data_IF_066144512986
#
_entry.id   IF_066144512986
#
_cell.length_a   1.000
_cell.length_b   1.000
_cell.length_c   1.000
_cell.angle_alpha   90.00
_cell.angle_beta   90.00
_cell.angle_gamma   90.00
#
_symmetry.space_group_name_H-M   'P 1'
#
loop_
_entity.id
_entity.type
_entity.pdbx_description
1 polymer ?
#
# COMPACT_ATOMS: atom_id res chain seq x y z
N UNK A 1 -0.99 -38.02 48.05
CA UNK A 1 -0.67 -37.49 46.35
C UNK A 1 0.56 -37.78 46.48
N UNK A 2 0.93 -38.46 45.40
CA UNK A 2 2.41 -39.08 45.25
C UNK A 2 3.27 -38.38 44.35
N UNK A 3 4.51 -37.50 44.54
CA UNK A 3 5.22 -36.54 43.63
C UNK A 3 4.90 -36.39 42.05
N UNK A 4 5.15 -37.81 42.39
CA UNK A 4 4.45 -37.76 40.33
C UNK A 4 3.57 -37.46 40.21
N UNK A 5 2.04 -37.57 41.05
CA UNK A 5 0.83 -37.00 40.66
C UNK A 5 1.04 -35.31 40.88
N UNK A 6 2.02 -34.85 41.65
CA UNK A 6 1.98 -33.43 42.13
C UNK A 6 2.69 -32.64 40.70
N UNK A 7 3.54 -33.54 40.32
CA UNK A 7 4.46 -33.08 38.82
C UNK A 7 3.29 -32.98 37.89
N UNK A 8 2.19 -34.04 37.37
CA UNK A 8 1.73 -34.02 36.65
C UNK A 8 0.37 -33.28 36.55
N UNK A 9 -0.01 -32.72 37.69
CA UNK A 9 -0.95 -31.07 38.41
C UNK A 9 -0.12 -29.68 37.41
N UNK A 10 1.25 -29.93 38.06
CA UNK A 10 1.95 -28.70 37.78
C UNK A 10 2.18 -28.57 36.38
N UNK A 11 2.42 -29.92 35.29
CA UNK A 11 2.56 -29.86 33.92
C UNK A 11 0.93 -29.33 33.01
N UNK A 12 -0.12 -29.16 33.90
CA UNK A 12 -0.84 -28.60 33.18
C UNK A 12 -0.87 -27.14 32.43
N UNK A 13 -0.13 -26.47 33.58
CA UNK A 13 -0.67 -24.91 33.02
C UNK A 13 0.63 -24.89 31.73
N UNK A 14 1.44 -25.66 31.91
CA UNK A 14 2.49 -25.40 30.27
C UNK A 14 1.81 -25.66 29.49
N UNK A 15 1.02 -26.99 29.39
CA UNK A 15 0.04 -27.23 28.24
C UNK A 15 -0.73 -26.49 28.07
N UNK A 16 -1.40 -26.11 28.83
CA UNK A 16 -2.54 -24.89 28.36
C UNK A 16 -2.21 -23.74 27.65
N UNK A 17 -1.00 -23.16 28.24
CA UNK A 17 -0.22 -22.14 27.79
C UNK A 17 0.18 -22.47 26.06
N UNK A 18 0.59 -23.71 26.30
CA UNK A 18 0.98 -24.20 25.07
C UNK A 18 -0.22 -24.45 23.76
N UNK A 19 -1.09 -25.05 24.54
CA UNK A 19 -2.39 -25.55 23.62
C UNK A 19 -3.43 -23.80 23.07
N UNK A 20 -3.33 -22.85 24.06
CA UNK A 20 -3.85 -21.39 23.41
C UNK A 20 -2.68 -21.34 22.16
N UNK A 21 -1.89 -20.69 22.37
CA UNK A 21 -0.47 -20.15 21.68
C UNK A 21 -0.99 -21.09 20.21
N UNK A 22 -0.91 -22.45 20.40
CA UNK A 22 -1.28 -22.60 18.61
C UNK A 22 -2.72 -23.00 18.33
N UNK A 23 -3.83 -22.70 19.19
CA UNK A 23 -4.79 -21.89 18.89
C UNK A 23 -4.75 -20.50 17.64
N UNK A 24 -4.08 -19.56 18.28
CA UNK A 24 -4.21 -18.84 18.51
C UNK A 24 -3.69 -18.40 16.99
N UNK A 25 -2.02 -18.50 17.03
CA UNK A 25 -1.10 -19.08 16.08
C UNK A 25 -1.63 -19.31 14.04
N UNK A 26 -2.56 -20.98 14.67
CA UNK A 26 -3.30 -21.53 13.72
C UNK A 26 -4.68 -20.86 13.01
N UNK A 27 -5.12 -19.89 14.03
CA UNK A 27 -5.86 -19.18 13.64
C UNK A 27 -5.37 -17.86 12.56
N UNK A 28 -4.59 -17.25 13.17
CA UNK A 28 -3.68 -16.01 12.19
C UNK A 28 -3.27 -16.19 10.88
N UNK A 29 -3.05 -17.49 11.08
CA UNK A 29 -2.51 -18.44 9.82
C UNK A 29 -3.36 -18.85 8.56
N UNK A 30 -4.47 -19.03 8.87
CA UNK A 30 -5.95 -19.25 8.03
C UNK A 30 -6.45 -18.09 7.90
N UNK A 31 -6.39 -16.68 8.23
CA UNK A 31 -6.90 -15.35 8.42
C UNK A 31 -5.92 -14.46 7.70
N UNK A 32 -5.33 -13.43 9.05
CA UNK A 32 -4.67 -12.39 8.69
C UNK A 32 -3.34 -12.87 7.68
N UNK A 33 -2.85 -13.93 7.80
CA UNK A 33 -2.19 -14.53 7.16
C UNK A 33 -1.79 -14.88 5.75
N UNK A 34 -3.46 -15.50 5.55
CA UNK A 34 -3.62 -15.73 4.12
C UNK A 34 -4.04 -14.89 3.50
N UNK A 35 -3.72 -14.84 1.70
CA UNK A 35 -3.83 -13.91 1.18
C UNK A 35 -5.46 -13.66 0.50
N UNK A 36 -5.86 -15.08 0.81
CA UNK A 36 -7.33 -15.69 0.18
C UNK A 36 -8.48 -14.58 1.21
N UNK A 37 -8.32 -14.29 2.44
CA UNK A 37 -9.02 -14.05 3.51
C UNK A 37 -8.85 -12.23 3.26
N UNK A 38 -7.57 -12.12 3.42
CA UNK A 38 -7.35 -10.81 3.07
C UNK A 38 -8.30 -9.93 1.78
N UNK A 39 -7.74 -10.33 0.58
CA UNK A 39 -8.61 -10.14 -0.31
C UNK A 39 -9.80 -10.20 -0.39
N UNK A 40 -10.37 -10.94 0.57
CA UNK A 40 -12.01 -11.30 0.50
C UNK A 40 -12.15 -10.00 1.31
N UNK A 41 -11.67 -9.77 2.49
CA UNK A 41 -11.92 -8.56 3.22
C UNK A 41 -11.95 -7.49 3.14
N UNK A 42 -10.90 -7.23 1.78
CA UNK A 42 -10.64 -6.24 0.80
C UNK A 42 -11.80 -5.44 0.16
N UNK A 43 -12.26 -6.76 -0.70
CA UNK A 43 -13.75 -6.79 -1.15
C UNK A 43 -14.84 -6.64 -0.61
N UNK A 44 -15.14 -7.26 0.85
CA UNK A 44 -16.47 -7.53 1.56
C UNK A 44 -16.80 -5.26 1.94
N UNK A 45 -15.64 -4.71 2.05
CA UNK A 45 -15.02 -3.33 2.08
C UNK A 45 -15.16 -2.27 0.84
N UNK A 46 -15.48 -2.65 -0.48
CA UNK A 46 -14.92 -2.45 -1.45
C UNK A 46 -13.84 -1.35 -1.62
N UNK A 47 -12.60 -1.95 -0.82
CA UNK A 47 -11.72 -1.40 -0.47
C UNK A 47 -11.15 -0.15 -1.67
N UNK A 48 -11.07 -1.54 -2.90
CA UNK A 48 -10.18 -1.51 -4.18
C UNK A 48 -11.19 -0.11 -4.59
N UNK A 49 -12.64 -0.30 -4.81
CA UNK A 49 -13.55 0.98 -5.42
C UNK A 49 -13.79 2.25 -4.63
N UNK A 50 -13.07 2.30 -3.28
CA UNK A 50 -13.33 3.47 -2.14
C UNK A 50 -11.72 3.82 -2.38
N UNK A 51 -10.95 3.10 -2.75
CA UNK A 51 -9.14 4.06 -3.06
C UNK A 51 -9.39 4.58 -4.21
N UNK A 52 -9.93 3.78 -5.69
CA UNK A 52 -10.24 4.24 -6.59
C UNK A 52 -10.75 5.70 -7.42
N UNK A 53 -12.00 5.72 -6.27
CA UNK A 53 -13.24 6.89 -6.70
C UNK A 53 -13.09 7.97 -5.38
N UNK A 54 -13.23 7.48 -4.02
CA UNK A 54 -13.14 8.53 -3.11
C UNK A 54 -11.82 8.63 -2.87
N UNK A 55 -10.59 7.88 -3.06
CA UNK A 55 -9.53 8.13 -2.83
C UNK A 55 -9.02 8.79 -3.83
N UNK A 56 -9.24 8.63 -4.90
CA UNK A 56 -8.60 9.56 -6.07
C UNK A 56 -9.20 10.89 -6.11
N UNK A 57 -10.37 11.11 -5.92
CA UNK A 57 -10.62 12.33 -5.96
C UNK A 57 -10.51 13.20 -4.68
N UNK A 58 -10.16 12.52 -3.85
CA UNK A 58 -10.04 13.40 -2.41
C UNK A 58 -7.99 13.55 -2.55
N UNK A 59 -7.37 12.62 -3.30
CA UNK A 59 -6.22 13.03 -3.30
C UNK A 59 -6.24 14.71 -4.74
N UNK A 60 -6.96 14.66 -5.52
CA UNK A 60 -7.03 15.37 -6.37
C UNK A 60 -7.66 16.84 -5.62
N UNK A 61 -8.77 16.72 -5.14
CA UNK A 61 -9.14 18.04 -4.07
C UNK A 61 -8.41 18.53 -3.43
N UNK A 62 -7.41 17.83 -2.57
CA UNK A 62 -6.17 17.71 -1.55
C UNK A 62 -5.15 18.37 -2.32
N UNK A 63 -4.57 18.39 -4.16
CA UNK A 63 -3.69 18.78 -4.58
C UNK A 63 -3.87 20.19 -5.15
N UNK A 64 -5.70 20.05 -5.79
CA UNK A 64 -6.06 21.95 -5.88
C UNK A 64 -6.23 22.88 -5.26
N UNK A 65 -7.08 22.47 -3.63
CA UNK A 65 -7.08 23.43 -2.86
C UNK A 65 -5.72 23.67 -2.31
N UNK A 66 -4.18 22.91 -1.91
CA UNK A 66 -3.23 23.13 -1.36
C UNK A 66 -2.04 23.34 -2.68
N UNK A 67 -1.83 24.05 -2.85
CA UNK A 67 -0.37 24.87 -4.12
C UNK A 67 0.73 23.88 -3.58
N UNK A 68 1.05 24.34 -2.29
CA UNK A 68 2.07 23.96 -1.57
C UNK A 68 2.63 22.26 -1.66
N UNK A 69 1.38 21.18 -1.47
CA UNK A 69 1.67 20.25 -1.97
C UNK A 69 2.13 19.96 -3.19
N UNK A 70 1.89 20.58 -4.06
CA UNK A 70 2.22 20.42 -5.83
C UNK A 70 3.58 20.31 -5.74
N UNK A 71 4.03 19.61 -6.95
CA UNK A 71 5.48 19.57 -7.44
C UNK A 71 5.84 20.73 -7.47
N UNK A 72 7.20 21.38 -7.19
CA UNK A 72 7.63 22.71 -7.15
C UNK A 72 7.34 23.40 -8.83
N UNK A 73 7.46 22.36 -9.95
CA UNK A 73 7.50 22.93 -11.28
C UNK A 73 5.72 23.13 -11.53
N UNK A 74 4.90 22.38 -11.02
CA UNK A 74 3.27 22.72 -11.03
C UNK A 74 2.62 24.26 -10.32
N UNK A 75 3.93 23.98 -8.38
CA UNK A 75 3.01 25.36 -8.29
C UNK A 75 2.94 26.71 -8.65
N UNK A 76 3.65 26.93 -9.88
CA UNK A 76 3.59 28.35 -10.46
C UNK A 76 2.59 28.44 -11.46
N UNK A 77 1.96 26.69 -11.53
CA UNK A 77 0.61 27.04 -12.61
C UNK A 77 -0.58 27.60 -12.34
N UNK A 78 -1.60 28.31 -12.12
CA UNK A 78 -2.56 28.35 -11.38
C UNK A 78 -3.81 27.47 -12.14
N UNK A 79 -3.62 26.01 -11.36
CA UNK A 79 -5.08 25.29 -11.45
C UNK A 79 -5.93 25.62 -11.69
N UNK A 80 -7.10 25.60 -11.82
CA UNK A 80 -8.45 25.50 -11.64
C UNK A 80 -9.12 24.41 -10.26
N UNK A 81 -9.48 25.32 -9.13
CA UNK A 81 -10.02 24.56 -8.28
C UNK A 81 -11.51 24.78 -7.93
N UNK A 82 -12.05 24.50 -9.49
CA UNK A 82 -13.99 24.82 -9.19
C UNK A 82 -13.84 22.72 -9.57
N UNK A 83 -15.30 22.83 -9.06
CA UNK A 83 -16.10 21.11 -9.36
C UNK A 83 -15.63 20.76 -10.80
N UNK A 84 -16.03 21.88 -11.86
CA UNK A 84 -15.93 20.80 -12.89
C UNK A 84 -14.10 20.68 -13.36
N UNK A 85 -12.79 21.06 -12.38
CA UNK A 85 -11.76 21.14 -13.10
C UNK A 85 -11.39 19.67 -11.71
N UNK A 86 -12.29 19.33 -10.90
CA UNK A 86 -11.97 18.24 -9.86
C UNK A 86 -12.38 17.12 -10.90
N UNK A 87 -13.49 17.22 -10.88
CA UNK A 87 -14.40 16.45 -12.02
C UNK A 87 -13.40 15.32 -13.06
N UNK A 88 -12.89 16.73 -14.20
CA UNK A 88 -12.42 16.37 -15.07
C UNK A 88 -10.92 15.94 -15.06
N UNK A 89 -10.04 16.05 -13.47
CA UNK A 89 -8.56 15.24 -13.02
C UNK A 89 -8.96 14.07 -12.47
N UNK A 90 -10.16 14.31 -12.10
CA UNK A 90 -10.32 12.53 -11.22
C UNK A 90 -10.73 12.11 -12.47
N UNK A 91 -11.38 12.03 -13.10
CA UNK A 91 -11.62 10.89 -14.09
C UNK A 91 -10.51 11.02 -15.20
N UNK A 92 -9.92 11.87 -15.49
CA UNK A 92 -8.23 11.70 -15.90
C UNK A 92 -7.32 10.39 -15.26
N UNK A 93 -7.50 10.58 -14.13
CA UNK A 93 -6.57 9.91 -12.73
C UNK A 93 -7.31 8.51 -12.83
N UNK A 94 -8.78 8.75 -12.65
CA UNK A 94 -9.16 7.34 -13.07
C UNK A 94 -8.99 6.71 -14.70
N UNK A 95 -9.03 6.89 -15.90
CA UNK A 95 -8.40 6.78 -16.72
C UNK A 95 -7.19 5.96 -16.54
N UNK A 96 -5.99 6.82 -15.65
CA UNK A 96 -4.61 6.12 -15.99
C UNK A 96 -4.74 4.89 -15.32
N UNK A 97 -5.61 5.34 -13.64
CA UNK A 97 -5.48 3.66 -13.16
C UNK A 97 -6.86 3.60 -12.25
N UNK A 98 -7.49 2.74 -13.53
CA UNK A 98 -8.81 2.50 -13.52
C UNK A 98 -9.00 1.49 -12.12
N UNK A 99 -9.97 1.61 -11.95
CA UNK A 99 -10.65 0.43 -10.61
C UNK A 99 -10.32 -0.96 -10.86
N UNK A 100 -10.17 -1.51 -11.80
CA UNK A 100 -10.04 -3.19 -12.02
C UNK A 100 -8.26 -3.06 -12.09
N UNK A 101 -7.56 -2.04 -12.66
CA UNK A 101 -6.02 -1.77 -12.52
C UNK A 101 -5.95 -1.96 -10.82
N UNK A 102 -6.61 -1.34 -9.77
CA UNK A 102 -6.35 -0.79 -8.34
C UNK A 102 -6.55 -1.98 -7.65
N UNK A 103 -7.27 -2.53 -7.93
CA UNK A 103 -7.98 -4.69 -7.64
C UNK A 103 -7.07 -5.20 -8.14
N UNK A 104 -6.33 -5.77 -9.37
CA UNK A 104 -5.70 -6.24 -9.90
C UNK A 104 -4.47 -6.20 -9.28
N UNK A 105 -3.48 -5.21 -9.46
CA UNK A 105 -2.28 -5.22 -8.47
C UNK A 105 -1.91 -4.91 -6.97
N UNK A 106 -3.47 -4.75 -6.28
CA UNK A 106 -3.58 -4.79 -5.06
C UNK A 106 -3.52 -6.62 -4.72
N UNK A 107 -4.23 -6.84 -5.22
CA UNK A 107 -4.42 -8.34 -4.98
C UNK A 107 -3.00 -9.00 -5.14
N UNK A 108 -2.70 -9.10 -6.28
CA UNK A 108 -1.26 -9.50 -6.60
C UNK A 108 0.02 -9.39 -5.71
N UNK A 109 -0.08 -7.74 -5.20
CA UNK A 109 0.46 -7.50 -4.36
C UNK A 109 0.62 -7.91 -2.44
N UNK A 110 -0.85 -8.47 -2.36
CA UNK A 110 -1.25 -9.11 -1.54
C UNK A 110 -0.51 -10.60 -1.25
N UNK A 111 -0.73 -11.10 -2.48
CA UNK A 111 -0.50 -12.32 -2.81
C UNK A 111 1.31 -12.90 -2.39
N UNK A 112 1.89 -11.34 -3.23
CA UNK A 112 3.54 -11.46 -2.98
C UNK A 112 4.22 -11.44 -2.02
N UNK A 113 3.10 -10.03 -1.33
CA UNK A 113 4.24 -9.46 0.10
C UNK A 113 3.48 -10.68 1.71
N UNK A 114 2.32 -11.18 1.54
CA UNK A 114 2.15 -11.96 2.71
C UNK A 114 2.79 -12.77 2.82
N UNK A 115 3.03 -13.92 1.88
CA UNK A 115 3.99 -14.75 2.16
C UNK A 115 4.90 -14.46 2.61
N UNK A 116 5.82 -13.70 1.87
CA UNK A 116 7.51 -12.93 2.57
C UNK A 116 7.02 -12.61 3.93
N UNK A 117 6.13 -11.86 3.88
CA UNK A 117 5.91 -11.35 5.82
C UNK A 117 5.88 -12.07 6.78
N UNK A 118 4.97 -13.53 6.47
CA UNK A 118 5.06 -14.48 7.02
C UNK A 118 6.02 -15.34 7.22
N UNK A 119 6.77 -15.19 6.63
CA UNK A 119 8.18 -16.38 5.91
C UNK A 119 7.71 -17.27 5.51
N UNK A 120 6.55 -17.83 4.64
CA UNK A 120 6.52 -18.58 3.75
C UNK A 120 7.50 -18.60 2.72
N UNK A 121 7.82 -17.10 1.96
CA UNK A 121 8.59 -17.06 0.97
C UNK A 121 9.82 -16.28 1.80
N UNK A 122 10.71 -16.49 0.83
CA UNK A 122 12.26 -15.72 1.69
C UNK A 122 12.54 -14.65 0.66
N UNK A 123 11.71 -14.57 -0.85
CA UNK A 123 12.01 -13.18 -1.39
C UNK A 123 10.22 -12.95 -1.67
N UNK A 124 9.89 -11.97 -2.55
CA UNK A 124 8.88 -11.31 -3.59
C UNK A 124 9.58 -10.35 -4.78
N UNK A 125 8.31 -11.16 -5.76
CA UNK A 125 8.78 -9.78 -6.89
C UNK A 125 7.37 -9.57 -7.37
N UNK A 126 6.74 -8.24 -7.64
CA UNK A 126 6.14 -7.77 -7.85
C UNK A 126 6.01 -6.98 -9.53
N UNK A 127 5.37 -7.54 -10.59
CA UNK A 127 5.74 -6.86 -11.57
C UNK A 127 4.30 -6.16 -11.95
N UNK A 128 4.94 -4.98 -12.31
CA UNK A 128 3.32 -3.35 -12.21
C UNK A 128 3.51 -3.04 -13.85
N UNK A 129 2.27 -3.04 -14.29
CA UNK A 129 2.90 -2.61 -15.76
C UNK A 129 1.25 -1.37 -16.08
N UNK A 130 2.18 -0.10 -15.49
CA UNK A 130 1.08 0.80 -16.14
C UNK A 130 0.64 0.90 -17.81
N UNK A 131 0.86 0.42 -18.21
CA UNK A 131 1.15 0.27 -19.79
C UNK A 131 -0.53 0.73 -20.14
N UNK A 132 -1.72 -0.08 -20.08
CA UNK A 132 -2.59 -0.34 -20.25
C UNK A 132 -3.18 1.07 -19.87
N UNK A 133 -3.04 1.75 -18.57
CA UNK A 133 -3.77 3.01 -18.17
C UNK A 133 -2.99 3.76 -18.73
N UNK A 134 -2.16 3.88 -19.23
CA UNK A 134 -1.10 5.12 -19.66
C UNK A 134 -1.11 5.35 -21.68
N UNK A 135 -1.46 4.13 -22.02
CA UNK A 135 -1.96 4.19 -23.50
C UNK A 135 -3.52 4.73 -23.47
N UNK A 136 -4.24 4.39 -22.99
CA UNK A 136 -5.98 4.45 -22.28
C UNK A 136 -5.81 6.13 -22.65
N UNK A 137 -5.00 6.65 -21.32
CA UNK A 137 -4.97 7.66 -21.08
C UNK A 137 -4.50 8.70 -22.23
N UNK A 138 -3.27 8.69 -22.64
CA UNK A 138 -2.65 9.52 -23.26
C UNK A 138 -2.27 9.20 -24.71
N UNK A 139 -2.73 7.69 -25.20
CA UNK A 139 -2.76 7.64 -26.77
C UNK A 139 -4.00 7.79 -26.98
N UNK A 140 -4.51 8.17 -28.84
CA UNK A 140 -5.24 8.32 -29.15
C UNK A 140 -6.10 7.13 -29.49
N UNK A 141 -7.48 7.31 -29.41
CA UNK A 141 -8.14 6.22 -29.14
C UNK A 141 -8.34 5.77 -30.62
N UNK A 142 -8.75 6.98 -31.89
CA UNK A 142 -8.55 6.57 -33.21
C UNK A 142 -7.96 7.63 -33.60
N UNK A 143 -7.32 7.61 -35.06
CA UNK A 143 -6.52 8.44 -35.93
C UNK A 143 -7.61 9.69 -35.97
N UNK A 144 -6.88 10.98 -35.47
CA UNK A 144 -7.49 12.31 -35.68
C UNK A 144 -8.32 12.69 -34.37
N UNK A 145 -8.13 11.84 -33.46
CA UNK A 145 -8.91 11.74 -32.03
C UNK A 145 -8.15 12.03 -30.61
N UNK A 146 -8.61 13.33 -30.08
CA UNK A 146 -7.50 13.85 -29.33
C UNK A 146 -7.24 12.89 -27.88
N UNK A 147 -6.55 12.27 -27.02
CA UNK A 147 -6.69 11.61 -26.17
C UNK A 147 -7.50 12.19 -24.67
N UNK A 148 -7.74 11.21 -23.63
CA UNK A 148 -8.34 11.69 -22.90
C UNK A 148 -7.15 12.96 -22.23
N UNK A 149 -6.01 12.84 -22.05
CA UNK A 149 -5.36 13.70 -21.42
C UNK A 149 -5.44 15.38 -22.48
N UNK A 150 -5.83 14.91 -23.75
CA UNK A 150 -5.25 15.99 -24.61
C UNK A 150 -7.15 16.44 -23.92
N UNK A 151 -8.05 16.10 -23.82
CA UNK A 151 -9.20 16.84 -24.17
C UNK A 151 -9.30 17.36 -22.36
N UNK A 152 -9.12 16.71 -21.45
CA UNK A 152 -8.64 17.60 -19.94
C UNK A 152 -7.98 18.71 -19.98
N UNK A 153 -7.13 18.56 -20.55
CA UNK A 153 -6.28 19.53 -20.90
C UNK A 153 -6.67 20.74 -21.05
N UNK A 154 -6.81 20.41 -22.53
CA UNK A 154 -7.79 21.87 -23.30
C UNK A 154 -9.16 22.63 -22.49
N UNK A 155 -9.73 21.19 -21.82
CA UNK A 155 -10.87 21.71 -21.46
C UNK A 155 -10.80 22.51 -20.20
N UNK A 156 -10.12 22.38 -19.38
CA UNK A 156 -9.22 22.89 -18.31
C UNK A 156 -8.53 24.40 -18.39
N UNK A 157 -8.73 24.57 -19.80
CA UNK A 157 -8.13 25.99 -20.66
C UNK A 157 -6.24 26.00 -20.12
N UNK A 158 -5.47 24.65 -19.94
CA UNK A 158 -4.22 24.57 -19.16
C UNK A 158 -3.01 24.81 -20.19
N UNK A 159 -2.95 25.05 -21.65
CA UNK A 159 -2.20 25.73 -22.37
C UNK A 159 -2.22 27.42 -21.84
N UNK A 160 -3.15 28.40 -22.50
CA UNK A 160 -2.82 29.65 -22.24
C UNK A 160 -2.51 29.41 -20.60
N UNK A 161 -3.34 29.02 -19.44
CA UNK A 161 -2.89 29.19 -17.73
C UNK A 161 -1.46 28.81 -18.20
N UNK A 162 -1.05 27.60 -18.46
CA UNK A 162 0.78 27.50 -18.43
C UNK A 162 1.64 28.85 -18.70
N UNK A 163 1.03 29.24 -19.92
CA UNK A 163 2.15 30.15 -20.49
C UNK A 163 2.15 31.53 -19.73
N UNK A 164 0.68 32.05 -19.26
CA UNK A 164 -0.03 33.03 -18.73
C UNK A 164 0.85 33.18 -17.53
N UNK A 165 1.32 31.93 -16.38
CA UNK A 165 1.61 31.62 -15.39
C UNK A 165 2.86 31.91 -15.29
N UNK A 166 3.73 31.14 -16.35
CA UNK A 166 4.75 31.23 -16.64
C UNK A 166 5.43 32.95 -16.91
N UNK A 167 4.79 33.35 -17.65
CA UNK A 167 4.91 34.71 -18.04
C UNK A 167 5.14 35.77 -16.57
N UNK A 168 3.88 35.74 -16.02
CA UNK A 168 3.50 36.34 -14.68
C UNK A 168 4.68 36.11 -13.94
N UNK A 169 5.28 34.71 -13.65
CA UNK A 169 6.50 34.65 -12.95
C UNK A 169 7.33 35.09 -13.04
N UNK A 170 8.02 34.93 -14.35
CA UNK A 170 9.32 35.72 -15.32
C UNK A 170 8.86 37.38 -14.54
N UNK A 171 7.55 37.97 -14.67
CA UNK A 171 7.76 39.45 -14.77
C UNK A 171 7.72 39.74 -13.42
N UNK A 172 7.56 38.96 -12.08
CA UNK A 172 7.40 39.09 -10.50
C UNK A 172 9.12 38.93 -10.33
N UNK A 173 9.55 38.62 -10.74
CA UNK A 173 11.11 38.74 -10.59
C UNK A 173 12.01 40.40 -11.48
N UNK A 174 12.36 41.22 -9.89
CA UNK A 174 13.25 42.18 -10.58
C UNK A 174 13.55 42.34 -11.24
N UNK A 175 15.02 41.08 -11.69
CA UNK A 175 16.22 41.43 -12.39
C UNK A 175 15.22 41.14 -13.96
N UNK A 176 14.31 41.26 -13.77
CA UNK A 176 13.35 41.20 -15.44
C UNK A 176 12.86 42.29 -15.41
N UNK A 177 12.87 43.11 -15.03
CA UNK A 177 11.59 44.65 -14.83
C UNK A 177 12.51 45.53 -15.85
N UNK A 178 12.16 45.91 -16.98
CA UNK A 178 12.75 46.32 -18.15
C UNK A 178 13.54 45.69 -18.87
N UNK A 179 13.68 44.87 -18.84
CA UNK A 179 14.18 43.98 -20.46
C UNK A 179 13.32 44.23 -21.55
N UNK A 180 13.85 44.08 -22.60
CA UNK A 180 13.18 44.38 -23.87
C UNK A 180 12.65 43.13 -23.97
N UNK A 181 11.08 42.91 -24.79
CA UNK A 181 10.51 41.52 -25.16
C UNK A 181 10.84 41.40 -26.33
N UNK A 182 11.44 40.08 -26.80
CA UNK A 182 11.37 40.09 -28.42
C UNK A 182 9.98 39.49 -29.00
N UNK A 183 10.05 40.28 -29.99
CA UNK A 183 8.51 40.00 -31.25
C UNK A 183 7.70 41.08 -30.18
N UNK A 184 7.67 41.62 -29.23
CA UNK A 184 6.39 42.81 -28.73
C UNK A 184 6.33 43.56 -29.47
N UNK A 185 5.01 44.68 -29.09
CA UNK A 185 5.03 45.67 -29.66
C UNK A 185 5.97 46.63 -28.27
N UNK A 186 6.40 47.96 -29.21
CA UNK A 186 7.53 48.75 -28.53
C UNK A 186 6.67 49.36 -26.71
N UNK A 187 5.36 49.42 -26.72
CA UNK A 187 4.32 50.02 -25.14
C UNK A 187 4.17 48.87 -24.99
N UNK A 188 4.56 47.58 -25.22
CA UNK A 188 4.45 46.04 -24.07
C UNK A 188 5.76 46.14 -23.12
N UNK A 189 5.49 46.42 -22.10
CA UNK A 189 6.80 46.08 -21.08
C UNK A 189 6.81 44.88 -20.13
N UNK A 190 5.94 44.03 -20.03
CA UNK A 190 6.20 42.53 -19.27
C UNK A 190 5.21 41.41 -20.65
N UNK A 191 5.74 40.67 -20.00
CA UNK A 191 5.70 39.25 -20.78
C UNK A 191 4.12 39.00 -20.57
N UNK A 192 3.62 38.60 -19.42
CA UNK A 192 2.31 38.57 -19.69
C UNK A 192 1.51 39.55 -20.28
N UNK A 193 1.75 40.92 -20.43
CA UNK A 193 0.75 41.85 -21.52
C UNK A 193 1.07 41.11 -22.76
N UNK A 194 2.57 40.62 -23.09
CA UNK A 194 2.16 40.61 -24.55
C UNK A 194 1.73 38.79 -25.00
N UNK A 195 1.53 38.30 -23.85
CA UNK A 195 0.82 37.16 -24.19
C UNK A 195 -0.78 36.95 -24.24
N UNK A 196 -1.17 38.31 -22.89
CA UNK A 196 -2.39 39.21 -23.31
C UNK A 196 -2.78 39.86 -24.37
N UNK A 197 -1.85 40.47 -25.23
CA UNK A 197 -2.00 41.19 -26.67
C UNK A 197 -2.31 39.60 -27.52
N UNK A 198 -1.89 38.57 -27.63
CA UNK A 198 -1.43 37.87 -28.55
C UNK A 198 -3.35 36.85 -28.28
N UNK A 199 -3.81 37.29 -27.10
CA UNK A 199 -5.08 36.33 -26.77
C UNK A 199 -4.66 34.94 -26.56
N UNK A 200 -5.92 34.37 -27.24
CA UNK A 200 -5.72 32.98 -27.08
C UNK A 200 -4.84 31.59 -28.32
N UNK A 201 -3.84 32.77 -29.35
CA UNK A 201 -3.01 31.84 -29.70
C UNK A 201 -1.44 31.65 -29.37
N UNK A 202 -1.17 32.26 -27.91
CA UNK A 202 0.04 31.53 -27.57
C UNK A 202 -0.79 30.23 -26.34
N UNK A 203 -1.67 30.00 -26.43
CA UNK A 203 -2.38 28.81 -25.28
C UNK A 203 -2.13 28.50 -26.62
N UNK A 204 -3.17 28.23 -27.64
CA UNK A 204 -3.03 27.30 -28.38
C UNK A 204 -2.17 26.95 -29.15
N UNK A 205 -0.82 27.89 -29.35
CA UNK A 205 0.21 27.52 -29.57
C UNK A 205 1.20 26.44 -28.74
N UNK A 206 0.77 26.58 -27.61
CA UNK A 206 1.33 25.88 -26.41
C UNK A 206 0.89 24.79 -26.51
N UNK A 207 -0.41 24.27 -26.77
CA UNK A 207 -0.97 23.04 -26.45
C UNK A 207 -0.53 22.77 -27.65
N UNK A 208 -0.25 22.74 -29.27
CA UNK A 208 0.17 22.19 -30.11
C UNK A 208 1.60 21.77 -29.98
N UNK A 209 2.45 23.01 -29.76
CA UNK A 209 3.99 22.29 -29.14
C UNK A 209 3.87 20.98 -28.04
N UNK A 210 3.00 21.23 -26.72
CA UNK A 210 2.74 20.28 -25.89
C UNK A 210 2.34 19.02 -26.39
N UNK A 211 1.31 18.72 -26.97
CA UNK A 211 0.58 17.66 -27.78
C UNK A 211 1.55 17.14 -28.70
N UNK A 212 2.48 18.17 -29.55
CA UNK A 212 3.18 17.17 -30.35
C UNK A 212 4.57 16.74 -29.19
N UNK A 213 4.92 17.38 -28.78
CA UNK A 213 6.15 16.89 -27.52
C UNK A 213 5.54 15.43 -26.65
N UNK A 214 4.20 15.25 -26.22
CA UNK A 214 3.25 13.94 -25.59
C UNK A 214 3.42 12.83 -27.20
N UNK A 215 3.17 12.94 -27.96
CA UNK A 215 2.62 12.17 -29.38
C UNK A 215 4.38 11.80 -29.63
N UNK A 216 5.62 12.29 -29.34
CA UNK A 216 6.92 11.75 -29.31
C UNK A 216 6.96 11.32 -28.40
N UNK A 217 6.64 11.34 -27.13
CA UNK A 217 7.03 10.93 -26.11
C UNK A 217 6.29 9.27 -26.20
N UNK A 218 4.91 9.61 -26.23
CA UNK A 218 4.24 8.03 -26.06
C UNK A 218 5.02 6.73 -26.54
N UNK A 219 5.39 6.72 -27.71
CA UNK A 219 5.79 5.81 -28.80
C UNK A 219 7.26 5.15 -27.71
N UNK A 220 7.58 6.04 -27.25
CA UNK A 220 9.05 6.17 -26.31
C UNK A 220 8.47 5.32 -24.98
N UNK A 221 7.44 5.80 -24.20
CA UNK A 221 7.01 5.68 -22.88
C UNK A 221 6.22 3.65 -23.54
N UNK A 222 5.87 3.30 -24.14
CA UNK A 222 4.83 2.13 -24.55
C UNK A 222 6.06 1.27 -24.93
N UNK A 223 6.84 1.25 -25.48
CA UNK A 223 8.08 0.52 -26.06
C UNK A 223 7.93 0.23 -27.64
N UNK A 224 7.19 1.32 -28.57
CA UNK A 224 6.69 1.24 -29.93
C UNK A 224 7.98 2.10 -30.18
N UNK A 225 8.77 2.72 -29.77
CA UNK A 225 9.91 3.46 -30.09
C UNK A 225 10.94 3.07 -29.11
N UNK A 226 12.22 2.77 -29.68
CA UNK A 226 13.49 2.68 -28.76
C UNK A 226 14.46 4.19 -28.39
N UNK A 227 13.94 5.16 -28.95
CA UNK A 227 14.52 6.20 -28.97
C UNK A 227 13.73 7.50 -28.85
N UNK A 228 13.40 8.16 -28.03
CA UNK A 228 13.08 9.85 -28.00
C UNK A 228 13.67 11.32 -28.21
N UNK A 229 13.26 12.11 -28.91
CA UNK A 229 13.64 13.21 -29.44
C UNK A 229 12.62 13.96 -29.26
N UNK A 230 12.04 14.62 -28.01
CA UNK A 230 10.67 14.94 -27.75
C UNK A 230 11.34 16.89 -27.73
N UNK A 231 10.39 17.88 -28.81
CA UNK A 231 11.30 19.11 -28.84
C UNK A 231 9.30 20.07 -28.46
N UNK A 232 10.29 21.79 -27.71
CA UNK A 232 9.11 22.64 -28.00
C UNK A 232 10.07 23.83 -28.82
N UNK A 233 9.46 24.23 -29.55
CA UNK A 233 10.24 25.72 -30.37
C UNK A 233 9.30 26.53 -30.13
N UNK A 234 10.19 27.36 -29.85
CA UNK A 234 9.43 29.46 -29.30
C UNK A 234 10.12 30.58 -30.59
N UNK A 235 9.99 29.68 -31.64
CA UNK A 235 10.38 30.11 -33.22
C UNK A 235 8.77 31.36 -33.15
N UNK A 236 7.54 30.83 -32.59
CA UNK A 236 6.78 31.50 -33.57
C UNK A 236 6.52 32.46 -32.41
N UNK A 237 6.61 32.43 -31.02
CA UNK A 237 6.52 33.00 -29.61
C UNK A 237 7.84 33.30 -28.65
N UNK A 238 9.13 34.14 -29.42
CA UNK A 238 10.17 34.33 -28.82
C UNK A 238 10.37 34.84 -27.56
N UNK A 239 9.35 35.68 -27.20
CA UNK A 239 9.29 36.20 -26.20
C UNK A 239 8.77 35.41 -24.77
N UNK A 240 8.79 34.13 -24.90
CA UNK A 240 8.53 32.86 -23.93
C UNK A 240 9.56 31.94 -23.83
N UNK A 241 10.58 32.28 -24.61
CA UNK A 241 11.56 31.34 -24.31
C UNK A 241 12.46 31.61 -23.14
N UNK A 242 12.68 32.83 -22.98
CA UNK A 242 13.31 33.63 -21.66
C UNK A 242 12.36 32.77 -20.34
N UNK A 243 11.30 33.18 -20.16
CA UNK A 243 10.26 32.53 -18.87
C UNK A 243 10.54 31.14 -18.98
N UNK A 244 10.37 30.50 -20.26
CA UNK A 244 10.40 28.70 -19.80
C UNK A 244 11.83 28.10 -19.78
N UNK A 245 12.93 29.21 -20.60
CA UNK A 245 14.28 28.93 -19.76
C UNK A 245 14.53 28.84 -18.16
N UNK A 246 14.10 30.02 -17.42
CA UNK A 246 14.38 29.83 -16.52
C UNK A 246 13.40 29.10 -15.62
N UNK A 247 12.21 28.34 -15.93
CA UNK A 247 11.31 27.33 -15.40
C UNK A 247 12.54 25.71 -15.93
N UNK A 248 13.02 25.75 -16.67
CA UNK A 248 13.86 24.98 -17.18
C UNK A 248 15.27 24.77 -16.85
N UNK A 249 15.58 25.69 -16.07
CA UNK A 249 17.26 25.78 -15.97
C UNK A 249 18.00 25.69 -16.73
N UNK A 250 17.91 26.80 -18.28
CA UNK A 250 18.33 26.44 -19.15
C UNK A 250 18.44 28.04 -20.08
N UNK A 251 19.80 28.03 -20.43
CA UNK A 251 20.25 29.87 -21.20
C UNK A 251 19.03 29.98 -21.91
N UNK A 252 18.61 31.20 -21.80
CA UNK A 252 17.47 31.83 -22.89
C UNK A 252 18.26 31.16 -24.16
N UNK A 253 19.30 31.87 -24.29
CA UNK A 253 19.98 31.82 -26.05
C UNK A 253 19.70 30.36 -26.61
N UNK A 254 20.02 29.27 -25.65
CA UNK A 254 19.53 28.24 -26.21
C UNK A 254 18.12 27.61 -26.18
N UNK A 255 17.35 27.85 -25.21
CA UNK A 255 15.72 28.39 -25.52
C UNK A 255 15.21 28.77 -27.18
N UNK A 256 15.70 29.77 -27.46
CA UNK A 256 15.10 31.10 -28.29
C UNK A 256 15.77 30.00 -29.86
N UNK A 257 16.92 29.71 -29.76
CA UNK A 257 17.58 28.73 -30.74
C UNK A 257 17.14 27.46 -31.45
N UNK A 258 17.47 26.63 -30.18
CA UNK A 258 17.53 25.38 -30.46
C UNK A 258 15.93 24.80 -29.62
N UNK A 259 15.09 25.54 -28.74
CA UNK A 259 13.96 25.17 -28.08
C UNK A 259 14.20 24.38 -26.62
N UNK A 260 13.32 23.93 -26.41
CA UNK A 260 13.27 22.71 -25.20
C UNK A 260 13.74 21.26 -26.23
N UNK A 261 14.32 20.88 -25.98
CA UNK A 261 14.77 19.22 -26.00
C UNK A 261 14.66 18.15 -25.11
N UNK A 262 14.32 17.51 -24.71
CA UNK A 262 14.25 16.10 -24.52
C UNK A 262 14.97 14.78 -24.88
N UNK A 263 16.08 13.73 -24.53
CA UNK A 263 16.05 12.88 -25.33
C UNK A 263 16.05 11.56 -24.60
N UNK A 264 15.66 10.29 -24.74
CA UNK A 264 15.83 9.62 -23.67
C UNK A 264 17.24 9.35 -23.20
N UNK A 265 18.50 9.51 -23.38
CA UNK A 265 19.51 9.85 -22.91
C UNK A 265 19.68 10.72 -21.15
N UNK A 266 18.40 12.16 -21.84
CA UNK A 266 18.19 13.15 -21.30
C UNK A 266 17.25 12.57 -20.05
N UNK A 267 16.37 12.61 -20.27
CA UNK A 267 15.16 11.29 -19.35
C UNK A 267 15.90 10.17 -18.65
N UNK A 268 16.87 9.62 -19.21
CA UNK A 268 17.53 8.50 -18.56
C UNK A 268 18.45 9.35 -17.20
N UNK A 269 19.61 10.24 -17.59
CA UNK A 269 19.75 10.74 -16.65
C UNK A 269 19.16 11.16 -15.54
N UNK A 270 18.11 11.98 -15.39
CA UNK A 270 16.99 12.46 -14.98
C UNK A 270 16.84 11.35 -14.13
N UNK A 271 16.41 10.40 -14.38
CA UNK A 271 15.79 8.99 -13.55
C UNK A 271 16.69 8.30 -12.92
N UNK A 272 17.93 8.95 -13.35
CA UNK A 272 19.39 8.28 -12.27
C UNK A 272 19.33 9.01 -11.16
N UNK A 273 19.65 10.46 -11.43
CA UNK A 273 19.49 11.16 -10.29
C UNK A 273 17.89 11.34 -9.27
N UNK A 274 17.28 10.19 -9.28
CA UNK A 274 15.89 10.50 -8.35
C UNK A 274 16.75 9.11 -6.95
N UNK A 275 15.88 10.43 -6.00
CA UNK A 275 16.02 10.26 -4.49
C UNK A 275 15.21 8.92 -4.00
N UNK A 276 14.69 7.92 -4.94
CA UNK A 276 13.77 6.84 -4.87
C UNK A 276 14.55 6.04 -5.18
N UNK A 277 14.90 4.79 -4.44
CA UNK A 277 15.26 3.48 -5.26
C UNK A 277 14.78 2.53 -6.22
N UNK A 278 13.58 2.74 -6.10
CA UNK A 278 12.61 2.47 -7.31
C UNK A 278 12.54 2.39 -8.48
N UNK A 279 13.08 4.05 -8.70
CA UNK A 279 12.58 5.15 -9.64
C UNK A 279 14.35 5.34 -10.21
N UNK A 280 14.93 5.30 -9.63
CA UNK A 280 16.69 5.22 -9.61
C UNK A 280 17.37 4.47 -11.06
N UNK A 281 16.49 3.17 -10.89
CA UNK A 281 16.48 2.38 -12.10
C UNK A 281 15.82 2.73 -13.19
N UNK A 282 16.29 3.78 -13.95
CA UNK A 282 15.75 4.80 -15.03
C UNK A 282 15.51 3.45 -16.23
N UNK A 283 15.98 2.31 -16.33
CA UNK A 283 15.03 1.29 -17.18
C UNK A 283 13.92 0.69 -16.85
N UNK A 284 14.01 0.40 -15.64
CA UNK A 284 12.68 -0.39 -14.81
C UNK A 284 12.24 0.63 -14.72
N UNK A 285 11.97 1.81 -14.69
CA UNK A 285 10.92 3.04 -14.73
C UNK A 285 10.19 3.07 -15.95
N UNK A 286 10.82 3.04 -16.81
CA UNK A 286 10.65 3.14 -18.05
C UNK A 286 9.79 1.76 -18.29
N UNK A 287 10.20 0.52 -17.92
CA UNK A 287 9.51 -0.60 -17.74
C UNK A 287 8.04 -0.62 -17.67
N UNK A 288 8.09 0.41 -16.48
CA UNK A 288 6.32 0.28 -15.84
C UNK A 288 5.70 0.63 -17.00
N UNK A 289 6.13 1.78 -17.76
CA UNK A 289 4.88 2.22 -18.90
C UNK A 289 4.60 1.31 -20.34
N UNK A 290 5.62 0.07 -20.22
CA UNK A 290 5.51 -0.93 -21.28
C UNK A 290 4.61 -1.73 -20.75
N UNK A 291 4.22 -2.99 -21.73
CA UNK A 291 3.47 -4.34 -21.27
C UNK A 291 4.32 -5.41 -20.77
N UNK A 292 5.80 -5.24 -20.69
CA UNK A 292 6.43 -6.28 -19.89
C UNK A 292 6.48 -6.08 -18.08
N UNK A 293 6.11 -4.70 -18.02
CA UNK A 293 5.95 -3.53 -16.32
C UNK A 293 7.21 -3.32 -15.82
N UNK A 294 7.82 -2.77 -14.83
CA UNK A 294 8.73 -3.08 -13.89
C UNK A 294 8.05 -3.26 -12.61
N UNK A 295 9.66 -4.52 -12.34
CA UNK A 295 9.50 -4.89 -11.01
C UNK A 295 10.07 -4.23 -10.11
N UNK A 296 9.11 -4.97 -9.14
CA UNK A 296 9.56 -4.19 -7.53
C UNK A 296 9.50 -5.39 -6.77
N UNK A 297 11.09 -5.01 -5.82
CA UNK A 297 11.66 -6.65 -5.55
C UNK A 297 11.37 -6.16 -3.74
N UNK A 298 11.70 -6.96 -2.97
CA UNK A 298 11.27 -6.70 -1.46
C UNK A 298 12.94 -5.98 -0.93
N UNK A 299 13.72 -6.68 -1.65
CA UNK A 299 15.41 -5.19 -1.20
C UNK A 299 14.51 -4.08 -1.53
N UNK A 300 13.53 -3.52 -2.69
CA UNK A 300 13.41 -1.94 -3.31
C UNK A 300 12.53 -1.46 -2.12
N UNK A 301 11.45 -2.08 -1.43
CA UNK A 301 11.00 -1.81 -0.49
C UNK A 301 11.54 -1.93 1.11
N UNK A 302 12.15 -2.69 1.37
CA UNK A 302 12.96 -2.50 2.58
C UNK A 302 13.83 -1.08 2.70
N UNK A 303 14.70 -1.40 1.83
CA UNK A 303 15.62 0.07 1.19
C UNK A 303 14.67 1.68 1.39
N UNK A 304 13.44 1.53 0.55
CA UNK A 304 12.76 2.53 0.87
C UNK A 304 12.56 2.79 1.90
N UNK A 305 11.75 1.52 2.98
CA UNK A 305 11.05 1.69 4.12
C UNK A 305 12.60 2.47 5.26
N UNK A 306 13.76 1.85 5.01
CA UNK A 306 14.85 2.11 6.01
C UNK A 306 15.58 3.68 5.69
N UNK A 307 15.25 3.84 3.83
CA UNK A 307 15.49 5.70 4.31
C UNK A 307 15.06 6.46 4.04
N UNK A 308 13.37 6.00 4.37
CA UNK A 308 12.50 7.22 5.14
C UNK A 308 12.51 6.88 6.76
N UNK A 309 12.62 6.19 7.28
CA UNK A 309 13.36 5.97 8.77
C UNK A 309 14.72 6.94 8.55
N UNK A 310 15.65 6.18 8.18
CA UNK A 310 16.95 7.54 8.16
C UNK A 310 16.52 9.14 7.57
N UNK A 311 15.49 9.27 7.15
CA UNK A 311 14.94 10.67 6.81
C UNK A 311 14.37 11.03 7.83
N UNK A 312 13.59 10.91 8.65
CA UNK A 312 12.90 10.82 10.11
C UNK A 312 13.65 11.25 11.39
N UNK A 313 14.72 10.17 11.48
CA UNK A 313 15.51 10.50 12.24
C UNK A 313 16.54 11.76 12.43
N UNK A 314 16.82 12.17 10.99
CA UNK A 314 17.87 13.07 10.61
C UNK A 314 16.87 14.79 11.16
N UNK A 315 15.30 14.48 10.74
CA UNK A 315 14.77 15.35 11.06
C UNK A 315 14.19 15.54 12.42
N UNK A 316 15.12 14.84 13.61
CA UNK A 316 14.41 15.25 14.59
C UNK A 316 13.43 13.93 15.10
N UNK A 317 12.15 13.69 14.23
CA UNK A 317 11.03 13.45 14.27
C UNK A 317 11.30 11.46 15.13
N UNK A 318 10.33 11.36 15.77
CA UNK A 318 10.67 10.13 16.39
C UNK A 318 10.19 8.90 15.39
N UNK A 319 11.43 8.33 15.29
CA UNK A 319 11.65 6.79 15.03
C UNK A 319 10.25 5.75 15.40
N UNK A 320 9.11 5.84 15.54
CA UNK A 320 8.77 4.65 16.03
C UNK A 320 8.43 3.60 15.45
N UNK A 321 8.44 2.37 16.27
CA UNK A 321 7.53 0.73 15.34
C UNK A 321 8.81 -0.14 14.86
N UNK A 322 8.56 -1.63 15.02
CA UNK A 322 10.13 -2.30 14.30
C UNK A 322 10.05 -2.13 13.02
N UNK A 323 11.41 -2.62 12.95
CA UNK A 323 11.73 -2.68 11.21
C UNK A 323 11.36 -3.87 10.85
N UNK A 324 10.94 -3.47 9.21
CA UNK A 324 10.17 -4.80 8.39
C UNK A 324 11.32 -6.33 8.62
N UNK A 325 12.29 -6.25 9.13
CA UNK A 325 12.94 -7.48 9.37
C UNK A 325 12.92 -7.96 10.81
N UNK A 326 12.42 -7.15 11.65
CA UNK A 326 11.95 -7.40 12.83
C UNK A 326 10.64 -8.34 13.14
N UNK A 327 9.20 -7.30 12.01
CA UNK A 327 7.87 -8.01 12.03
C UNK A 327 8.10 -9.27 11.45
N UNK A 328 8.99 -9.42 10.49
CA UNK A 328 8.77 -10.76 9.68
C UNK A 328 10.00 -12.01 10.18
N UNK A 329 10.75 -11.48 11.29
CA UNK A 329 11.32 -12.85 12.46
C UNK A 329 10.24 -13.24 13.42
N UNK A 330 9.34 -11.96 13.96
CA UNK A 330 8.12 -12.00 15.06
C UNK A 330 7.02 -12.73 13.78
N UNK A 331 6.67 -12.68 12.94
CA UNK A 331 5.83 -13.39 12.57
C UNK A 331 6.23 -15.18 12.06
N UNK A 332 7.56 -14.60 11.98
CA UNK A 332 8.09 -16.06 11.56
C UNK A 332 8.13 -17.26 12.75
N UNK A 333 8.72 -16.78 13.71
CA UNK A 333 9.11 -17.16 15.01
C UNK A 333 7.53 -17.80 15.47
N UNK A 334 6.28 -16.88 15.41
CA UNK A 334 4.73 -16.71 16.21
C UNK A 334 4.15 -18.00 15.45
N UNK A 335 4.31 -17.97 13.80
CA UNK A 335 4.12 -18.94 12.70
C UNK A 335 4.93 -20.34 13.45
N UNK A 336 6.00 -20.45 13.21
CA UNK A 336 6.98 -21.45 13.41
C UNK A 336 6.58 -22.56 15.19
N UNK A 337 6.44 -21.52 15.88
CA UNK A 337 6.07 -21.61 17.61
C UNK A 337 4.67 -22.26 17.53
N UNK A 338 3.84 -21.48 17.38
CA UNK A 338 2.36 -22.04 17.17
C UNK A 338 1.82 -23.15 16.41
N UNK A 339 2.43 -22.72 14.86
CA UNK A 339 1.74 -24.06 14.37
C UNK A 339 2.14 -25.81 14.34
N UNK A 340 3.82 -25.39 14.79
CA UNK A 340 4.40 -26.94 14.48
C UNK A 340 4.99 -27.25 16.07
N UNK A 341 5.84 -26.38 16.93
CA UNK A 341 6.40 -26.31 18.05
C UNK A 341 5.29 -26.44 18.71
N UNK A 342 3.65 -25.54 18.80
CA UNK A 342 3.15 -25.56 20.39
C UNK A 342 2.34 -27.06 20.17
N UNK A 343 1.80 -27.85 19.22
CA UNK A 343 0.97 -28.74 19.08
C UNK A 343 2.38 -30.24 19.30
N UNK A 344 3.66 -30.24 19.08
CA UNK A 344 4.34 -30.79 19.02
C UNK A 344 4.96 -31.04 21.13
N UNK A 345 5.00 -29.74 21.56
CA UNK A 345 4.67 -29.60 23.27
C UNK A 345 3.69 -30.17 23.49
N UNK A 346 2.37 -29.56 23.43
CA UNK A 346 0.81 -30.38 24.35
C UNK A 346 1.42 -31.78 23.87
N UNK A 347 1.20 -32.48 22.85
CA UNK A 347 1.66 -33.73 22.72
C UNK A 347 2.76 -34.28 23.02
N UNK A 348 3.65 -33.94 23.81
CA UNK A 348 4.70 -34.09 24.85
C UNK A 348 4.50 -33.97 26.49
N UNK A 349 3.49 -32.73 26.40
CA UNK A 349 3.21 -32.64 27.41
C UNK A 349 1.73 -33.73 28.17
N UNK A 350 1.12 -33.95 27.27
CA UNK A 350 0.40 -35.13 27.67
C UNK A 350 0.71 -36.26 27.41
N UNK A 351 1.93 -36.78 26.65
CA UNK A 351 2.22 -38.37 27.12
C UNK A 351 3.17 -38.27 28.58
N UNK A 352 3.80 -36.51 28.48
CA UNK A 352 4.38 -36.89 30.06
C UNK A 352 2.84 -36.97 31.37
N UNK A 353 1.78 -36.03 31.38
CA UNK A 353 1.06 -35.84 32.08
C UNK A 353 0.29 -37.73 32.28
N UNK A 354 0.48 -38.46 31.39
CA UNK A 354 -0.42 -39.51 31.24
C UNK A 354 0.78 -40.84 31.84
N UNK A 355 1.81 -40.66 31.61
CA UNK A 355 2.47 -41.60 32.18
C UNK A 355 3.11 -41.18 34.00
N UNK A 356 3.08 -39.88 33.85
CA UNK A 356 3.21 -39.66 35.75
C UNK A 356 1.98 -39.54 36.37
N UNK A 357 0.79 -39.42 36.06
CA UNK A 357 -0.87 -39.63 36.52
C UNK A 357 -0.74 -41.59 36.65
N UNK A 358 -0.49 -42.31 35.60
CA UNK A 358 -1.07 -43.42 36.13
C UNK A 358 -0.36 -44.61 35.69
N UNK A 359 -0.20 -45.88 36.64
CA UNK A 359 -0.09 -46.77 36.44
C UNK A 359 -0.32 -48.15 35.32
N UNK A 360 -1.75 -48.04 35.34
CA UNK A 360 -2.55 -48.33 34.21
C UNK A 360 -2.68 -48.11 33.04
N UNK A 361 -3.23 -48.51 32.10
CA UNK A 361 -3.55 -48.33 30.85
C UNK A 361 -4.80 -47.22 31.03
N UNK A 362 -5.82 -47.54 31.68
CA UNK A 362 -6.89 -46.95 32.08
C UNK A 362 -7.09 -45.55 32.73
N UNK A 363 -6.15 -45.78 33.78
CA UNK A 363 -6.01 -44.43 34.51
C UNK A 363 -4.91 -43.41 33.69
N UNK A 364 -3.51 -43.90 32.69
CA UNK A 364 -3.21 -42.98 31.86
C UNK A 364 -4.28 -42.09 31.06
N UNK A 365 -5.15 -43.00 30.56
CA UNK A 365 -6.29 -42.27 29.28
C UNK A 365 -6.86 -41.58 30.81
N UNK A 366 -7.15 -41.79 31.26
CA UNK A 366 -8.03 -40.74 32.20
C UNK A 366 -7.29 -39.33 32.53
N UNK A 367 -6.23 -39.84 32.92
CA UNK A 367 -5.07 -38.33 33.42
C UNK A 367 -4.79 -37.69 32.15
N UNK A 368 -4.51 -38.28 30.91
CA UNK A 368 -4.46 -37.44 29.62
C UNK A 368 -5.37 -36.51 29.78
N UNK A 369 -6.81 -37.35 28.97
CA UNK A 369 -7.89 -36.72 29.18
C UNK A 369 -8.41 -35.40 29.91
N UNK A 370 -8.17 -35.48 30.90
CA UNK A 370 -8.42 -34.98 32.25
C UNK A 370 -7.81 -33.38 32.05
N UNK A 371 -6.67 -33.69 32.22
CA UNK A 371 -5.55 -32.56 31.77
C UNK A 371 -5.63 -31.99 30.23
N UNK A 372 -6.15 -32.84 28.96
CA UNK A 372 -6.99 -31.69 28.16
C UNK A 372 -7.74 -31.38 28.11
N UNK A 373 -8.28 -31.83 29.15
CA UNK A 373 -10.55 -31.42 29.13
C UNK A 373 -9.98 -30.43 30.14
N UNK A 374 -9.15 -30.11 31.08
CA UNK A 374 -8.84 -28.17 31.44
C UNK A 374 -8.32 -27.72 30.65
N UNK A 375 -6.84 -27.99 30.02
CA UNK A 375 -6.58 -27.11 28.83
C UNK A 375 -7.64 -26.59 27.95
N UNK A 376 -8.63 -27.64 27.80
CA UNK A 376 -9.72 -27.20 26.52
C UNK A 376 -10.79 -26.62 27.45
N UNK A 377 -11.11 -26.43 28.44
CA UNK A 377 -12.02 -25.50 29.27
C UNK A 377 -11.21 -24.32 29.52
N UNK A 378 -10.28 -23.88 29.57
CA UNK A 378 -9.24 -22.92 30.18
C UNK A 378 -8.93 -22.12 28.77
N UNK A 379 -9.40 -22.87 28.03
CA UNK A 379 -9.05 -22.63 26.63
C UNK A 379 -10.07 -21.29 26.31
N UNK A 380 -11.45 -22.56 26.37
CA UNK A 380 -12.57 -21.56 25.73
C UNK A 380 -12.76 -20.37 27.08
N UNK A 381 -12.67 -20.45 28.26
CA UNK A 381 -12.47 -19.52 29.41
C UNK A 381 -11.75 -18.15 28.59
N UNK A 382 -10.44 -18.39 28.36
CA UNK A 382 -9.51 -17.50 27.85
C UNK A 382 -9.81 -16.84 26.48
N UNK A 383 -10.51 -17.61 25.58
CA UNK A 383 -11.01 -17.13 24.36
C UNK A 383 -11.80 -16.46 24.56
N UNK A 384 -12.92 -16.82 25.50
CA UNK A 384 -13.93 -15.66 25.61
C UNK A 384 -14.05 -14.76 26.20
N UNK A 385 -13.70 -14.73 27.63
CA UNK A 385 -13.77 -13.77 28.45
C UNK A 385 -11.84 -13.68 28.19
N UNK A 386 -11.16 -14.27 28.38
CA UNK A 386 -9.79 -13.07 28.81
C UNK A 386 -9.48 -12.58 27.37
N UNK A 387 -9.52 -13.20 26.05
CA UNK A 387 -9.35 -12.65 24.98
C UNK A 387 -10.51 -11.32 24.51
N UNK A 388 -11.16 -11.26 24.84
CA UNK A 388 -12.25 -9.83 25.05
C UNK A 388 -11.58 -8.75 25.93
N UNK A 389 -11.34 -8.93 27.08
CA UNK A 389 -10.42 -7.94 28.14
C UNK A 389 -9.33 -7.53 27.44
N UNK A 390 -8.13 -8.41 27.21
CA UNK A 390 -6.97 -8.34 26.81
C UNK A 390 -6.59 -8.12 25.24
N UNK A 391 -7.75 -8.18 24.80
CA UNK A 391 -7.34 -8.01 22.72
C UNK A 391 -8.35 -6.79 22.88
N UNK A 392 -9.72 -6.88 22.99
CA UNK A 392 -10.67 -5.64 22.95
C UNK A 392 -10.23 -4.49 23.38
N UNK A 393 -9.84 -4.04 24.97
CA UNK A 393 -8.98 -3.19 25.53
C UNK A 393 -7.92 -2.72 24.53
N UNK A 394 -6.91 -2.92 24.02
CA UNK A 394 -5.85 -2.01 23.44
C UNK A 394 -6.52 -1.99 22.16
N UNK A 395 -7.58 -2.62 21.57
CA UNK A 395 -7.83 -2.79 20.26
C UNK A 395 -8.88 -1.38 20.21
N UNK A 396 -9.76 -1.35 20.90
CA UNK A 396 -10.82 -0.26 21.20
C UNK A 396 -10.15 0.94 21.32
N UNK A 397 -9.07 1.35 21.99
CA UNK A 397 -7.96 1.80 22.25
C UNK A 397 -7.51 2.57 20.66
N UNK A 398 -7.36 1.48 19.99
CA UNK A 398 -6.39 1.88 19.43
C UNK A 398 -7.78 2.46 17.58
N UNK A 399 -8.99 1.92 17.59
CA UNK A 399 -9.78 2.17 17.20
C UNK A 399 -10.33 3.32 17.52
N UNK A 400 -10.59 3.73 18.69
CA UNK A 400 -10.73 5.40 18.94
C UNK A 400 -9.64 6.00 18.69
N UNK A 401 -8.07 5.71 18.96
CA UNK A 401 -7.08 6.62 18.56
C UNK A 401 -7.40 7.07 16.88
N UNK A 402 -7.61 6.02 15.86
CA UNK A 402 -7.72 5.67 14.59
C UNK A 402 -9.08 6.69 14.35
N UNK A 403 -10.76 6.67 15.21
CA UNK A 403 -11.06 7.33 15.03
C UNK A 403 -11.29 8.92 14.98
N UNK A 404 -10.41 9.40 16.06
CA UNK A 404 -10.54 10.77 16.62
C UNK A 404 -8.87 11.37 16.42
N UNK A 405 -8.12 10.47 15.05
CA UNK A 405 -7.04 11.35 14.19
C UNK A 405 -7.88 11.73 13.54
N UNK A 406 -7.13 13.36 13.16
CA UNK A 406 -7.74 13.76 12.50
C UNK A 406 -7.45 13.48 11.15
N UNK A 407 -8.25 13.81 9.59
CA UNK A 407 -7.82 13.29 8.85
C UNK A 407 -6.68 14.04 7.86
N UNK A 408 -6.23 12.54 7.64
CA UNK A 408 -5.22 12.44 7.23
C UNK A 408 -4.83 12.70 5.42
N UNK A 409 -4.30 11.51 5.07
CA UNK A 409 -4.07 11.29 3.52
C UNK A 409 -4.94 10.28 3.17
N UNK A 410 -5.33 9.40 4.31
CA UNK A 410 -6.06 8.39 4.33
C UNK A 410 -7.32 8.86 4.69
N UNK A 411 -8.83 8.56 4.07
CA UNK A 411 -9.95 9.10 4.31
C UNK A 411 -10.50 8.78 6.18
N UNK A 412 -11.02 9.74 6.76
CA UNK A 412 -11.17 8.84 7.92
C UNK A 412 -12.28 8.37 8.22
N UNK A 413 -13.33 7.94 7.05
CA UNK A 413 -14.32 7.07 7.09
C UNK A 413 -13.95 5.57 6.75
N UNK A 414 -12.88 5.28 5.30
CA UNK A 414 -11.93 4.45 5.02
C UNK A 414 -11.19 4.06 6.24
N UNK A 415 -10.56 5.08 6.92
CA UNK A 415 -9.78 4.05 8.38
C UNK A 415 -10.32 3.98 9.80
N UNK A 416 -11.99 4.24 9.88
CA UNK A 416 -12.83 3.93 10.46
C UNK A 416 -13.14 2.67 9.83
N UNK A 417 -13.26 2.77 9.26
CA UNK A 417 -14.31 1.37 8.72
C UNK A 417 -13.31 0.04 8.39
N UNK A 418 -11.96 0.31 8.27
CA UNK A 418 -11.30 -0.53 8.65
C UNK A 418 -10.70 -0.75 9.66
N UNK A 419 -10.51 -0.09 10.55
CA UNK A 419 -10.84 -0.14 12.22
C UNK A 419 -11.76 -1.11 12.84
N UNK A 420 -13.26 -1.14 12.17
CA UNK A 420 -13.97 -1.24 12.48
C UNK A 420 -14.03 -3.19 12.24
N UNK A 421 -13.62 -3.07 11.02
CA UNK A 421 -12.99 -4.27 10.54
C UNK A 421 -12.77 -5.43 11.11
N UNK A 422 -11.07 -4.63 11.04
CA UNK A 422 -10.27 -5.11 11.85
C UNK A 422 -11.00 -5.46 13.72
N UNK A 423 -12.08 -4.80 14.28
CA UNK A 423 -12.67 -4.98 15.29
C UNK A 423 -13.38 -5.93 14.98
N UNK A 424 -14.35 -6.21 13.94
CA UNK A 424 -15.13 -7.51 14.11
C UNK A 424 -14.55 -8.58 13.45
N UNK A 425 -13.79 -8.76 12.35
CA UNK A 425 -12.61 -10.20 12.64
C UNK A 425 -11.64 -10.29 13.55
N UNK A 426 -11.02 -9.92 14.01
CA UNK A 426 -11.13 -9.67 15.97
C UNK A 426 -11.77 -10.24 16.49
N UNK A 427 -13.35 -9.98 16.98
CA UNK A 427 -14.09 -10.37 17.14
C UNK A 427 -14.68 -11.74 16.55
N UNK A 428 -14.86 -11.86 15.35
CA UNK A 428 -15.18 -13.30 14.96
C UNK A 428 -14.21 -14.12 14.70
N UNK A 429 -13.22 -14.14 14.85
CA UNK A 429 -12.07 -15.17 15.66
C UNK A 429 -11.65 -15.62 16.83
N UNK A 430 -12.06 -14.50 17.67
CA UNK A 430 -12.48 -15.09 19.32
C UNK A 430 -13.46 -16.41 19.14
N UNK A 431 -14.63 -15.75 18.96
CA UNK A 431 -15.68 -16.80 18.42
C UNK A 431 -15.13 -18.07 17.91
N UNK A 432 -14.95 -18.09 17.08
CA UNK A 432 -14.48 -19.77 15.88
C UNK A 432 -13.05 -19.88 16.87
N UNK A 433 -12.33 -19.29 17.98
CA UNK A 433 -11.56 -19.74 18.83
C UNK A 433 -11.74 -21.01 19.67
N UNK A 434 -12.77 -20.21 20.52
CA UNK A 434 -13.93 -21.22 21.78
C UNK A 434 -14.47 -22.00 21.15
N UNK A 435 -14.92 -21.93 19.71
CA UNK A 435 -15.68 -22.78 19.28
C UNK A 435 -14.75 -24.48 18.77
N UNK A 436 -13.17 -24.46 18.43
CA UNK A 436 -12.48 -25.26 18.44
C UNK A 436 -12.04 -26.10 19.64
N UNK A 437 -11.81 -24.66 20.76
CA UNK A 437 -11.40 -25.41 22.06
C UNK A 437 -12.68 -26.18 22.71
N UNK A 438 -13.96 -25.88 22.40
CA UNK A 438 -14.83 -26.68 22.58
C UNK A 438 -15.00 -28.14 22.14
N UNK A 439 -14.67 -28.11 20.99
CA UNK A 439 -14.84 -29.27 20.23
C UNK A 439 -13.53 -30.47 20.45
N UNK A 440 -12.33 -29.36 20.52
CA UNK A 440 -11.25 -30.39 21.87
C UNK A 440 -11.86 -30.80 23.21
N UNK A 441 -13.23 -29.84 24.13
CA UNK A 441 -13.46 -30.22 25.12
C UNK A 441 -14.36 -31.87 24.77
N UNK A 442 -15.27 -31.99 24.46
CA UNK A 442 -16.13 -32.72 23.27
C UNK A 442 -14.69 -33.92 23.40
N UNK A 443 -14.18 -34.34 22.71
CA UNK A 443 -12.94 -35.21 22.36
C UNK A 443 -12.31 -35.76 23.92
N UNK A 444 -11.98 -34.91 24.64
CA UNK A 444 -11.55 -34.87 26.13
C UNK A 444 -12.51 -35.54 26.95
N UNK A 445 -13.64 -35.06 26.56
CA UNK A 445 -14.85 -35.79 27.39
C UNK A 445 -15.18 -37.18 27.03
N UNK A 446 -15.03 -37.46 25.76
CA UNK A 446 -15.40 -39.11 25.14
C UNK A 446 -14.14 -39.42 25.59
N UNK A 447 -12.65 -39.20 25.71
CA UNK A 447 -11.60 -39.98 26.28
C UNK A 447 -11.66 -40.27 27.91
N UNK A 448 -12.39 -39.49 28.61
CA UNK A 448 -12.15 -39.41 30.12
C UNK A 448 -13.79 -40.81 29.98
N UNK A 449 -14.61 -40.60 29.54
CA UNK A 449 -15.71 -41.49 29.97
C UNK A 449 -15.20 -42.74 28.68
N UNK A 450 -14.50 -42.97 27.82
CA UNK A 450 -14.13 -44.37 27.35
C UNK A 450 -13.12 -45.24 28.69
N UNK A 451 -12.37 -44.24 29.13
CA UNK A 451 -11.24 -44.45 30.12
C UNK A 451 -11.98 -44.93 31.42
N UNK A 452 -12.97 -44.13 32.04
CA UNK A 452 -13.72 -44.87 33.06
C UNK A 452 -14.56 -46.70 33.05
N UNK A 453 -14.88 -46.18 31.40
CA UNK A 453 -16.03 -47.46 31.28
C UNK A 453 -14.48 -48.94 31.33
N UNK A 454 -13.38 -48.45 30.72
CA UNK A 454 -12.82 -49.90 30.47
C UNK A 454 -12.03 -50.06 31.96
N UNK A 455 -11.93 -49.09 32.43
CA UNK A 455 -11.82 -49.54 33.63
C UNK A 455 -12.54 -50.21 34.64
N UNK A 456 -14.21 -49.90 34.60
CA UNK A 456 -15.00 -50.74 34.75
C UNK A 456 -15.09 -52.11 34.16
N UNK A 457 -14.82 -52.22 33.11
CA UNK A 457 -14.41 -53.62 32.20
C UNK A 457 -13.39 -54.69 32.55
N UNK A 458 -12.61 -53.78 32.87
CA UNK A 458 -11.41 -54.46 33.34
C UNK A 458 -11.29 -54.91 34.41
N UNK A 459 -11.63 -54.22 35.54
CA UNK A 459 -12.10 -54.65 37.28
C UNK A 459 -13.26 -55.58 36.98
N UNK A 460 -14.20 -56.40 36.09
CA UNK A 460 -15.01 -57.74 36.03
C UNK A 460 -14.34 -58.73 35.77
N UNK A 461 -13.36 -58.17 34.87
CA UNK A 461 -12.71 -58.90 34.07
C UNK A 461 -11.94 -59.95 35.07
N UNK A 462 -11.22 -59.31 36.02
CA UNK A 462 -10.08 -59.78 36.89
C UNK A 462 -10.58 -60.33 38.36
N UNK A 463 -11.96 -60.35 38.54
CA UNK A 463 -12.18 -60.62 39.45
C UNK A 463 -13.20 -62.05 39.94
N UNK A 464 -12.76 -62.61 38.57
CA UNK A 464 -13.23 -63.83 38.80
C UNK A 464 -12.57 -65.48 38.78
#
# INVERSE_FOLDING_TARGET
MTPRRVLAVFLVLPLTICFLLGIVAGRLDSTVFDPGFVKQQARDLRLYQRLSEDGTRRFVRDTLDHPEKRPSNLRAITLPTDQKAEDSVTAFMQSFLPPTFVERESEETIDAILPWLTGRSGHFSINVSLHDGFVSTFGHPTAGQPSVFERTWRDLGMGQRTVLSMAKSYDSDPANAGKPIPGAPANVRTVAAAVELRGASAGEWFDQQWFGFVDQAVPYFTGDSKTMDARISFTTFPFLADPFAKAFDLPPEQMTTQGWRLTDTDLKKQLGNSSNPALSRADNTVALFTAKGGTITDDDIVARYNQQRAKSASNGEPVDGPTIEQMRNGFRAMRRGGIYVAPLLCLLLVVGIVFLGGNTWASRLAWGSAALLVAAALGVIVTTAVYRAAVSSPLDHWVQREQARPAGRVPADLRVDLANQVQKVVGDQANRAALNASAWLIVAMGGLAGGLVWERVARRRGGG
#
